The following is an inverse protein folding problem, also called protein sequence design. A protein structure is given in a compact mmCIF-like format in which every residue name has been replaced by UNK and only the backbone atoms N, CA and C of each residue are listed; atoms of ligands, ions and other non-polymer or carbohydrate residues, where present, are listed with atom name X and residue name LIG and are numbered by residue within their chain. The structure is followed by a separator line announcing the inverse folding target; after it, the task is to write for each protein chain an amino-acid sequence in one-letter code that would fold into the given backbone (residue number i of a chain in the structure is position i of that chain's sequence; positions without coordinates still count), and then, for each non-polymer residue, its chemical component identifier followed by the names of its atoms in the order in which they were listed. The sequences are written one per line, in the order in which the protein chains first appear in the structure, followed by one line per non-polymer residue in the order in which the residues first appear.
data_IF_599598855266
#
_entry.id   IF_599598855266
#
_cell.length_a   1.000
_cell.length_b   1.000
_cell.length_c   1.000
_cell.angle_alpha   90.00
_cell.angle_beta   90.00
_cell.angle_gamma   90.00
#
_symmetry.space_group_name_H-M   'P 1'
#
loop_
_entity.id
_entity.type
_entity.pdbx_description
1 polymer ?
#
# COMPACT_ATOMS: atom_id res chain seq x y z
N UNK A 1 -16.07 -5.42 64.31
CA UNK A 1 -15.40 -4.73 64.54
C UNK A 1 -14.80 -3.88 63.21
N UNK A 2 -14.60 -2.22 63.16
CA UNK A 2 -14.18 -1.83 62.16
C UNK A 2 -13.39 -2.35 61.11
N UNK A 3 -13.67 -2.37 60.14
CA UNK A 3 -12.46 -3.28 58.94
C UNK A 3 -11.80 -1.73 58.28
N UNK A 4 -11.55 -0.96 59.13
CA UNK A 4 -11.30 0.86 58.64
C UNK A 4 -9.45 0.47 58.77
N UNK A 5 -9.30 0.30 57.31
CA UNK A 5 -7.45 0.51 57.29
C UNK A 5 -6.86 1.80 56.63
N UNK A 6 -6.19 2.21 57.49
CA UNK A 6 -5.55 3.85 57.32
C UNK A 6 -4.40 3.78 57.15
N UNK A 7 -3.61 2.57 57.14
CA UNK A 7 -2.29 2.31 56.84
C UNK A 7 -1.16 2.32 57.75
N UNK A 8 -1.98 2.64 58.78
CA UNK A 8 -0.99 3.08 60.14
C UNK A 8 -0.77 1.65 60.79
N UNK A 9 -1.82 0.67 61.02
CA UNK A 9 -1.72 -0.84 61.04
C UNK A 9 -0.51 -1.78 60.89
N UNK A 10 0.03 -2.68 61.12
CA UNK A 10 0.75 -3.16 60.79
C UNK A 10 0.53 -4.60 60.29
N UNK A 11 -0.52 -4.42 59.88
CA UNK A 11 -1.04 -5.61 59.09
C UNK A 11 -2.70 -5.23 58.51
N UNK A 12 -2.85 -5.47 57.37
CA UNK A 12 -3.97 -5.37 57.02
C UNK A 12 -5.56 -6.53 57.35
N UNK A 13 -6.25 -5.99 57.97
CA UNK A 13 -7.38 -6.67 58.29
C UNK A 13 -7.73 -7.67 57.07
N UNK A 14 -8.03 -8.64 57.80
CA UNK A 14 -8.45 -9.87 56.96
C UNK A 14 -9.43 -9.71 55.43
N UNK A 15 -10.56 -9.37 55.96
CA UNK A 15 -11.38 -9.29 54.85
C UNK A 15 -11.45 -7.93 54.17
N UNK A 16 -10.19 -6.85 54.09
CA UNK A 16 -10.23 -5.99 53.61
C UNK A 16 -8.91 -6.25 52.64
N UNK A 17 -8.06 -7.42 53.28
CA UNK A 17 -7.03 -7.99 52.58
C UNK A 17 -7.27 -9.26 51.30
N UNK A 18 -8.68 -9.30 51.65
CA UNK A 18 -8.71 -10.04 50.52
C UNK A 18 -9.58 -9.74 49.84
N UNK A 19 -10.08 -8.84 49.65
CA UNK A 19 -10.74 -7.92 48.91
C UNK A 19 -10.01 -6.84 47.86
N UNK A 20 -8.77 -6.19 48.30
CA UNK A 20 -8.12 -5.77 47.81
C UNK A 20 -7.23 -7.17 46.89
N UNK A 21 -6.81 -8.39 47.16
CA UNK A 21 -6.25 -8.94 46.34
C UNK A 21 -7.03 -9.50 45.14
N UNK A 22 -8.09 -9.36 45.75
CA UNK A 22 -9.67 -10.54 44.34
C UNK A 22 -9.80 -8.75 43.26
N UNK A 23 -9.65 -7.67 44.02
CA UNK A 23 -9.91 -6.36 42.75
C UNK A 23 -8.18 -6.10 42.16
N UNK A 24 -6.95 -6.31 42.54
CA UNK A 24 -5.94 -6.50 42.29
C UNK A 24 -5.76 -7.77 41.33
N UNK A 25 -6.01 -8.58 40.91
CA UNK A 25 -5.96 -9.96 40.46
C UNK A 25 -7.50 -9.89 38.87
N UNK A 26 -8.26 -9.05 39.59
CA UNK A 26 -9.37 -8.64 38.58
C UNK A 26 -8.61 -7.26 37.15
N UNK A 27 -7.78 -6.79 38.31
CA UNK A 27 -7.55 -5.60 37.64
C UNK A 27 -6.43 -5.84 36.38
N UNK A 28 -5.25 -7.22 37.24
CA UNK A 28 -4.41 -7.64 36.17
C UNK A 28 -4.76 -8.49 35.15
N UNK A 29 -5.93 -9.03 35.34
CA UNK A 29 -6.26 -10.35 34.27
C UNK A 29 -7.30 -9.29 33.40
N UNK A 30 -8.16 -7.96 33.74
CA UNK A 30 -8.84 -7.16 32.97
C UNK A 30 -7.46 -6.90 31.60
N UNK A 31 -6.56 -6.00 32.72
CA UNK A 31 -4.98 -5.73 31.78
C UNK A 31 -4.67 -6.58 31.20
N UNK A 32 -4.28 -7.59 31.32
CA UNK A 32 -3.62 -8.46 30.25
C UNK A 32 -4.92 -8.63 29.07
N UNK A 33 -6.19 -9.11 29.45
CA UNK A 33 -6.82 -9.35 28.34
C UNK A 33 -6.87 -8.02 27.40
N UNK A 34 -6.86 -6.89 27.77
CA UNK A 34 -6.99 -5.72 27.01
C UNK A 34 -5.56 -5.56 25.84
N UNK A 35 -4.42 -6.28 26.79
CA UNK A 35 -3.24 -6.00 25.47
C UNK A 35 -3.54 -6.74 24.44
N UNK A 36 -3.97 -8.05 24.85
CA UNK A 36 -3.98 -9.28 23.96
C UNK A 36 -5.34 -8.92 22.70
N UNK A 37 -6.28 -8.38 23.27
CA UNK A 37 -6.79 -8.14 22.27
C UNK A 37 -6.41 -6.51 21.51
N UNK A 38 -5.30 -5.63 22.52
CA UNK A 38 -4.96 -5.01 21.18
C UNK A 38 -3.82 -5.60 20.18
N UNK A 39 -2.78 -6.22 21.13
CA UNK A 39 -1.80 -7.11 19.99
C UNK A 39 -2.85 -8.08 18.69
N UNK A 40 -3.95 -8.67 18.90
CA UNK A 40 -4.30 -9.47 17.88
C UNK A 40 -5.71 -8.22 16.93
N UNK A 41 -5.63 -7.31 17.42
CA UNK A 41 -6.02 -5.63 16.35
C UNK A 41 -6.00 -5.72 15.52
N UNK A 42 -3.82 -5.83 16.03
CA UNK A 42 -2.75 -4.80 15.04
C UNK A 42 -2.27 -6.14 14.09
N UNK A 43 -2.85 -7.68 14.26
CA UNK A 43 -2.12 -8.35 13.32
C UNK A 43 -2.73 -8.51 11.72
N UNK A 44 -3.76 -8.06 11.39
CA UNK A 44 -4.75 -7.98 10.28
C UNK A 44 -3.20 -6.92 9.45
N UNK A 45 -3.04 -5.79 10.16
CA UNK A 45 -2.18 -4.90 9.51
C UNK A 45 -0.45 -4.97 8.70
N UNK A 46 0.02 -6.47 9.42
CA UNK A 46 1.33 -6.77 9.20
C UNK A 46 1.21 -7.42 8.16
N UNK A 47 0.85 -7.46 6.96
CA UNK A 47 0.42 -7.65 5.68
C UNK A 47 1.14 -7.43 4.76
N UNK A 48 1.93 -6.03 5.22
CA UNK A 48 2.67 -5.37 4.11
C UNK A 48 4.14 -4.95 4.36
N UNK A 49 4.96 -4.82 3.20
CA UNK A 49 6.21 -4.93 3.88
C UNK A 49 6.83 -3.82 3.11
N UNK A 50 8.17 -3.19 4.23
CA UNK A 50 9.16 -2.85 2.73
C UNK A 50 10.53 -2.65 3.79
N UNK A 51 11.22 -3.64 2.40
CA UNK A 51 12.86 -3.94 3.14
C UNK A 51 13.44 -3.00 3.19
N UNK A 52 12.94 -1.88 3.59
CA UNK A 52 14.00 -0.73 3.94
C UNK A 52 15.34 -1.36 4.69
N UNK A 53 16.16 -0.37 3.86
CA UNK A 53 18.07 -0.51 4.41
C UNK A 53 18.64 -1.81 3.14
N UNK A 54 17.95 -2.49 2.31
CA UNK A 54 18.10 -3.72 1.60
C UNK A 54 17.77 -2.86 0.49
N UNK A 55 18.96 -2.47 -0.30
CA UNK A 55 18.95 -2.35 -1.45
C UNK A 55 19.26 -3.65 -2.69
N UNK A 56 18.63 -3.74 -2.95
CA UNK A 56 18.79 -5.06 -4.23
C UNK A 56 19.36 -4.06 -5.98
N UNK A 57 19.83 -5.26 -7.13
CA UNK A 57 19.89 -4.27 -8.20
C UNK A 57 19.06 -5.32 -9.12
N UNK A 58 18.27 -4.76 -9.94
CA UNK A 58 17.44 -5.19 -10.81
C UNK A 58 17.48 -4.56 -12.24
N UNK A 59 17.10 -5.32 -13.29
CA UNK A 59 17.40 -5.34 -14.60
C UNK A 59 16.16 -5.53 -15.19
N UNK A 60 15.55 -4.80 -16.10
CA UNK A 60 14.27 -5.11 -16.54
C UNK A 60 14.04 -3.99 -18.20
N UNK A 61 12.69 -3.96 -18.83
CA UNK A 61 12.29 -3.10 -19.80
C UNK A 61 11.70 -2.12 -19.22
N UNK A 62 11.86 -0.95 -19.26
CA UNK A 62 10.74 0.18 -18.48
C UNK A 62 9.83 0.34 -19.44
N UNK A 63 8.31 0.35 -18.79
CA UNK A 63 7.21 1.51 -19.33
C UNK A 63 6.82 2.18 -18.58
N UNK A 64 6.87 3.70 -19.25
CA UNK A 64 6.30 4.56 -18.44
C UNK A 64 4.74 4.89 -18.55
N UNK A 65 4.23 4.29 -19.28
CA UNK A 65 2.77 4.32 -19.14
C UNK A 65 2.02 3.33 -18.54
N UNK A 66 0.56 3.62 -18.09
CA UNK A 66 0.50 4.92 -17.14
C UNK A 66 1.61 5.64 -16.23
N UNK A 67 2.17 4.29 -15.61
CA UNK A 67 2.80 4.82 -14.59
C UNK A 67 4.07 3.79 -14.76
N UNK A 68 5.29 4.64 -14.34
CA UNK A 68 6.55 3.86 -14.50
C UNK A 68 6.58 2.27 -13.50
N UNK A 69 7.10 1.58 -14.71
CA UNK A 69 7.05 0.04 -14.64
C UNK A 69 8.47 -0.48 -14.65
N UNK A 70 8.85 -1.37 -14.20
CA UNK A 70 9.87 -2.43 -14.51
C UNK A 70 9.36 -3.34 -14.60
N UNK A 71 9.46 -4.13 -16.28
CA UNK A 71 9.37 -5.31 -16.55
C UNK A 71 10.27 -6.33 -16.34
N UNK A 72 10.26 -7.22 -15.40
CA UNK A 72 11.72 -8.02 -15.44
C UNK A 72 11.23 -9.56 -15.97
N UNK A 73 12.72 -9.75 -16.44
CA UNK A 73 12.28 -11.21 -16.75
C UNK A 73 11.76 -12.50 -15.81
N UNK A 74 10.78 -13.33 -16.58
CA UNK A 74 10.53 -14.48 -15.62
C UNK A 74 11.14 -15.65 -16.09
N UNK A 75 11.82 -16.49 -15.11
CA UNK A 75 11.97 -17.81 -15.51
C UNK A 75 11.26 -18.53 -15.89
N UNK A 76 11.23 -19.23 -17.21
CA UNK A 76 9.93 -20.98 -17.05
C UNK A 76 8.51 -20.32 -17.47
N UNK A 77 8.28 -19.87 -18.63
CA UNK A 77 7.17 -18.81 -19.33
C UNK A 77 6.42 -20.09 -19.69
N UNK A 78 5.49 -20.18 -19.56
CA UNK A 78 4.20 -21.04 -19.92
C UNK A 78 2.81 -20.51 -20.37
N UNK A 79 2.09 -20.41 -21.33
CA UNK A 79 0.60 -19.97 -21.59
C UNK A 79 -0.15 -19.25 -20.31
N UNK A 80 -0.05 -20.03 -19.09
CA UNK A 80 -0.39 -19.63 -17.69
C UNK A 80 0.14 -19.06 -16.70
N UNK A 81 1.34 -18.33 -17.54
CA UNK A 81 2.33 -17.45 -16.49
C UNK A 81 3.04 -16.53 -17.68
N UNK A 82 2.44 -15.24 -17.05
CA UNK A 82 3.05 -14.08 -17.83
C UNK A 82 4.95 -13.87 -17.86
N UNK A 83 4.94 -13.73 -18.95
CA UNK A 83 6.46 -13.30 -19.02
C UNK A 83 7.43 -12.37 -18.26
N UNK A 84 6.53 -11.35 -18.02
CA UNK A 84 7.43 -10.51 -16.83
C UNK A 84 6.67 -10.74 -15.47
N UNK A 85 7.39 -9.72 -14.92
CA UNK A 85 6.96 -9.41 -13.36
C UNK A 85 6.96 -8.31 -13.57
N UNK A 86 5.99 -7.33 -13.34
CA UNK A 86 6.04 -6.32 -13.43
C UNK A 86 5.65 -5.12 -11.87
N UNK A 87 7.32 -4.68 -11.76
CA UNK A 87 7.39 -3.92 -10.44
C UNK A 87 6.97 -2.01 -10.65
N UNK A 88 6.08 -1.85 -10.26
CA UNK A 88 5.67 0.02 -10.29
C UNK A 88 7.09 0.71 -9.55
N UNK A 89 7.57 1.68 -10.22
CA UNK A 89 8.66 2.74 -9.99
C UNK A 89 8.17 3.82 -8.94
N UNK A 90 9.22 4.11 -7.82
CA UNK A 90 8.71 5.47 -6.92
C UNK A 90 9.97 6.13 -6.75
N UNK A 91 9.88 7.12 -6.89
CA UNK A 91 11.65 7.61 -5.95
C UNK A 91 11.16 7.89 -4.54
N UNK A 92 12.54 8.08 -3.80
CA UNK A 92 12.43 8.43 -2.47
C UNK A 92 11.37 9.46 -2.08
N UNK A 93 11.08 9.28 -0.79
CA UNK A 93 10.20 10.15 -0.10
C UNK A 93 8.71 10.04 -0.88
N UNK A 94 7.87 11.54 -1.33
CA UNK A 94 6.37 11.16 -1.21
C UNK A 94 6.53 11.74 -2.92
N UNK A 95 7.37 10.98 -3.51
CA UNK A 95 7.58 11.49 -5.30
C UNK A 95 7.25 9.99 -6.21
N UNK A 96 6.90 10.56 -7.21
CA UNK A 96 6.66 9.41 -7.90
C UNK A 96 8.16 9.20 -8.77
N UNK A 97 8.02 8.58 -10.00
CA UNK A 97 9.15 7.84 -10.68
C UNK A 97 9.68 8.54 -12.03
N UNK A 98 8.13 9.37 -12.34
CA UNK A 98 8.10 10.08 -13.75
C UNK A 98 9.16 11.18 -14.30
N UNK A 99 10.07 12.02 -13.43
CA UNK A 99 10.43 12.92 -13.81
C UNK A 99 11.79 11.57 -13.53
N UNK A 100 12.54 10.71 -13.46
CA UNK A 100 13.55 9.83 -13.36
C UNK A 100 13.28 9.45 -14.68
N UNK A 101 12.18 9.00 -15.61
CA UNK A 101 12.73 8.33 -16.81
C UNK A 101 12.28 9.26 -17.68
N UNK A 102 12.18 9.87 -18.31
CA UNK A 102 11.93 10.85 -18.86
C UNK A 102 12.67 10.30 -20.01
N UNK A 103 11.84 9.93 -21.34
CA UNK A 103 12.30 9.55 -22.58
C UNK A 103 13.26 8.49 -22.49
N UNK A 104 12.62 7.41 -21.93
CA UNK A 104 13.46 6.24 -21.29
C UNK A 104 12.01 4.62 -21.39
N UNK A 105 11.29 5.13 -22.13
CA UNK A 105 10.20 4.09 -22.68
C UNK A 105 10.58 3.15 -23.45
N UNK A 106 10.38 2.05 -22.98
CA UNK A 106 10.72 0.45 -24.23
C UNK A 106 12.36 0.30 -24.05
N UNK A 107 13.08 1.46 -22.87
CA UNK A 107 14.69 0.89 -22.75
C UNK A 107 14.58 -0.50 -21.66
N UNK A 108 15.75 -1.04 -21.96
CA UNK A 108 16.45 -2.06 -20.74
C UNK A 108 17.38 -0.70 -20.26
N UNK A 109 16.85 -0.77 -18.93
CA UNK A 109 17.41 -0.76 -17.64
C UNK A 109 18.01 -1.37 -16.62
N UNK A 110 19.51 -1.05 -15.60
CA UNK A 110 19.72 -1.66 -14.56
C UNK A 110 19.23 -0.50 -13.96
N UNK A 111 18.90 -0.87 -12.39
CA UNK A 111 18.74 0.88 -11.71
C UNK A 111 19.41 -0.30 -10.06
N UNK A 112 18.99 0.40 -9.05
CA UNK A 112 19.37 -0.52 -7.88
C UNK A 112 17.74 0.36 -7.02
N UNK A 113 17.16 -0.23 -5.92
CA UNK A 113 16.25 -0.23 -4.89
C UNK A 113 15.75 -1.02 -4.05
N UNK A 114 14.52 -0.45 -3.26
CA UNK A 114 14.24 -1.40 -1.94
C UNK A 114 12.75 -1.78 -2.57
N UNK A 115 12.70 -2.89 -1.87
CA UNK A 115 11.14 -3.59 -1.99
C UNK A 115 10.27 -3.13 -1.21
N UNK A 116 9.11 -2.96 -1.85
CA UNK A 116 7.49 -2.42 -1.11
C UNK A 116 6.48 -3.04 -1.40
N UNK A 117 5.99 -4.14 -1.15
CA UNK A 117 4.97 -5.38 -1.09
C UNK A 117 4.10 -5.29 -0.60
N UNK A 118 2.69 -6.23 -1.08
CA UNK A 118 1.79 -6.49 -0.32
C UNK A 118 0.74 -7.36 -0.98
N UNK A 119 0.59 -8.49 -0.67
CA UNK A 119 -0.12 -9.33 -1.41
C UNK A 119 0.66 -10.00 -3.27
N UNK A 120 0.16 -9.47 -4.30
CA UNK A 120 0.75 -9.73 -5.38
C UNK A 120 1.08 -8.33 -5.96
N UNK A 121 1.46 -7.58 -5.12
CA UNK A 121 1.30 -6.39 -5.83
C UNK A 121 2.89 -5.92 -5.25
N UNK A 122 3.29 -5.10 -6.25
CA UNK A 122 5.19 -5.40 -5.50
C UNK A 122 5.45 -3.66 -6.56
N UNK A 123 5.96 -2.64 -5.74
CA UNK A 123 6.57 -1.61 -5.85
C UNK A 123 8.42 -1.65 -5.76
N UNK A 124 9.12 -0.84 -6.67
CA UNK A 124 10.56 -0.77 -6.27
C UNK A 124 10.80 1.18 -5.88
N UNK A 125 11.27 0.80 -4.33
CA UNK A 125 11.67 2.58 -4.06
C UNK A 125 13.11 2.74 -4.67
N UNK A 126 12.92 3.37 -6.14
CA UNK A 126 14.15 3.44 -6.69
C UNK A 126 15.40 4.25 -6.45
N UNK A 127 16.52 4.08 -6.09
CA UNK A 127 17.70 4.75 -6.14
C UNK A 127 18.45 5.44 -6.86
N UNK A 128 17.98 6.43 -7.40
CA UNK A 128 18.31 7.88 -8.47
C UNK A 128 19.86 7.82 -9.18
N UNK A 129 20.73 8.00 -8.23
CA UNK A 129 21.76 8.20 -9.12
C UNK A 129 22.29 6.30 -9.69
N UNK A 130 21.53 5.42 -9.41
CA UNK A 130 21.55 3.89 -9.63
C UNK A 130 21.79 3.72 -11.35
N UNK A 131 20.40 4.84 -11.67
CA UNK A 131 19.82 4.12 -12.74
C UNK A 131 20.97 4.15 -14.19
N UNK A 132 21.05 3.02 -15.25
CA UNK A 132 21.91 3.04 -16.10
C UNK A 132 21.23 2.37 -17.40
N UNK A 133 20.40 3.12 -18.11
CA UNK A 133 20.25 2.73 -19.58
C UNK A 133 21.36 1.81 -20.10
N UNK A 134 20.60 0.05 -20.83
CA UNK A 134 21.66 -0.35 -21.06
C UNK A 134 21.47 -0.66 -22.57
N UNK A 135 20.35 -0.78 -23.67
CA UNK A 135 19.76 -0.56 -24.62
C UNK A 135 18.40 -0.51 -24.91
N UNK A 136 18.36 -0.16 -26.36
CA UNK A 136 16.75 0.02 -26.64
C UNK A 136 16.65 -1.23 -27.11
N UNK A 137 15.25 -1.65 -26.30
CA UNK A 137 14.40 -2.74 -26.60
C UNK A 137 13.41 -2.52 -27.66
N UNK A 138 12.76 -2.74 -28.43
CA UNK A 138 11.57 -2.54 -29.06
C UNK A 138 10.29 -2.96 -27.93
N UNK A 139 10.00 -2.09 -27.59
CA UNK A 139 8.85 -2.23 -26.47
C UNK A 139 7.66 -3.13 -26.82
N UNK A 140 6.97 -4.52 -26.66
CA UNK A 140 6.12 -4.97 -27.17
C UNK A 140 5.36 -5.53 -25.69
N UNK A 141 4.71 -4.20 -25.70
CA UNK A 141 4.05 -3.94 -24.27
C UNK A 141 2.83 -4.80 -24.00
N UNK A 142 2.57 -5.95 -23.33
CA UNK A 142 1.05 -6.35 -23.36
C UNK A 142 -0.40 -5.61 -23.71
N UNK A 143 -1.14 -5.12 -24.70
CA UNK A 143 -2.42 -4.58 -24.46
C UNK A 143 -3.06 -4.48 -23.33
N UNK A 144 -4.10 -3.74 -23.40
CA UNK A 144 -4.58 -3.86 -22.33
C UNK A 144 -5.91 -4.59 -22.45
N UNK A 145 -6.34 -5.52 -21.81
CA UNK A 145 -7.44 -5.96 -22.07
C UNK A 145 -8.84 -5.55 -20.94
N UNK A 146 -9.69 -4.90 -21.82
CA UNK A 146 -10.61 -4.96 -20.54
C UNK A 146 -11.39 -6.35 -19.75
N UNK A 147 -11.84 -6.21 -18.83
CA UNK A 147 -12.84 -6.97 -18.03
C UNK A 147 -14.06 -6.75 -18.06
N UNK A 148 -14.34 -5.26 -18.29
CA UNK A 148 -15.72 -5.26 -18.69
C UNK A 148 -16.38 -4.34 -17.00
N UNK A 149 -17.15 -3.23 -17.66
CA UNK A 149 -17.91 -2.65 -16.12
C UNK A 149 -18.14 -2.99 -15.11
N UNK A 150 -17.41 -2.34 -13.56
CA UNK A 150 -17.81 -2.90 -12.56
C UNK A 150 -18.31 -1.36 -11.88
N UNK A 151 -18.61 -2.26 -10.63
CA UNK A 151 -19.24 -1.12 -9.81
C UNK A 151 -18.76 -1.57 -7.91
N UNK A 152 -17.76 -1.02 -7.69
CA UNK A 152 -16.96 -1.08 -6.70
C UNK A 152 -16.95 0.00 -5.66
N UNK A 153 -17.08 -0.52 -4.33
CA UNK A 153 -17.03 0.43 -2.71
C UNK A 153 -15.28 0.06 -2.14
N UNK A 154 -15.02 1.11 -1.87
CA UNK A 154 -13.56 1.14 -1.27
C UNK A 154 -13.03 2.33 -0.65
N UNK A 155 -11.95 2.74 -0.90
CA UNK A 155 -11.28 3.88 -0.80
C UNK A 155 -10.14 4.13 -1.73
N UNK A 156 -9.75 5.64 -2.05
CA UNK A 156 -7.94 5.63 -2.71
C UNK A 156 -7.53 6.02 -1.57
N UNK A 157 -6.14 4.79 -1.83
CA UNK A 157 -5.08 5.32 -1.03
C UNK A 157 -3.77 5.53 -1.97
N UNK A 158 -2.68 5.99 -1.50
CA UNK A 158 -1.24 5.80 -2.09
C UNK A 158 -0.44 4.44 -2.14
N UNK A 159 -0.55 4.05 -3.32
CA UNK A 159 0.32 2.95 -3.29
C UNK A 159 1.64 2.87 -2.46
N UNK A 160 2.18 3.48 -2.43
CA UNK A 160 3.76 3.69 -1.54
C UNK A 160 3.61 3.06 -0.06
N UNK A 161 2.19 3.93 0.47
CA UNK A 161 2.31 3.64 1.70
C UNK A 161 1.34 2.51 2.13
N UNK A 162 0.32 2.22 1.00
CA UNK A 162 -0.60 1.41 1.15
C UNK A 162 -0.06 -0.45 0.97
N UNK A 163 1.29 -0.44 0.27
CA UNK A 163 1.85 -1.59 -0.01
C UNK A 163 3.10 -2.17 1.34
N UNK A 164 3.62 -0.96 1.71
CA UNK A 164 4.59 -1.03 2.90
C UNK A 164 5.19 -0.01 3.90
N UNK A 165 4.81 1.09 3.66
CA UNK A 165 5.58 2.07 3.73
C UNK A 165 5.14 2.89 5.17
N UNK A 166 3.88 2.20 5.93
CA UNK A 166 3.07 2.73 6.46
C UNK A 166 2.14 1.76 7.16
N UNK A 167 1.72 1.72 8.47
CA UNK A 167 0.55 0.98 9.01
C UNK A 167 0.20 1.98 9.94
N UNK A 168 -1.09 1.79 9.93
CA UNK A 168 -1.95 1.53 8.42
C UNK A 168 -1.80 2.26 7.49
N UNK A 169 -1.34 2.33 6.19
CA UNK A 169 -1.01 2.94 5.07
C UNK A 169 -2.86 3.13 4.02
N UNK A 170 -3.75 3.60 5.12
CA UNK A 170 -5.56 3.79 4.67
C UNK A 170 -6.07 4.18 5.71
N UNK A 171 -7.41 4.81 5.44
CA UNK A 171 -8.56 5.38 6.07
C UNK A 171 -7.96 6.82 6.66
N UNK A 172 -8.82 7.48 7.24
CA UNK A 172 -8.89 8.86 7.57
C UNK A 172 -7.14 9.16 8.42
N UNK A 173 -7.00 8.56 9.43
CA UNK A 173 -5.42 8.27 9.90
C UNK A 173 -4.13 9.02 8.89
N UNK A 174 -4.32 8.20 7.43
CA UNK A 174 -3.58 8.38 6.51
C UNK A 174 -3.80 9.59 5.40
N UNK A 175 -4.90 10.20 5.65
CA UNK A 175 -5.20 10.93 4.48
C UNK A 175 -4.47 12.09 4.15
N UNK A 176 -4.16 13.01 5.34
CA UNK A 176 -2.90 14.05 4.46
C UNK A 176 -1.60 13.54 4.02
N UNK A 177 -1.23 12.63 4.76
CA UNK A 177 -0.10 11.80 4.02
C UNK A 177 -0.40 11.11 2.69
N UNK A 178 -1.20 10.27 2.37
CA UNK A 178 -1.88 10.16 0.71
C UNK A 178 -1.99 11.32 -0.34
N UNK A 179 -2.71 12.11 0.31
CA UNK A 179 -2.70 13.04 -0.38
C UNK A 179 -1.82 13.81 -1.03
N UNK A 180 -0.84 13.94 -0.11
CA UNK A 180 0.88 14.57 -0.59
C UNK A 180 1.37 13.85 -1.48
N UNK A 181 1.16 12.37 -1.41
CA UNK A 181 1.96 11.31 -1.74
C UNK A 181 1.30 11.12 -3.18
N UNK A 182 -0.04 11.20 -3.41
CA UNK A 182 -0.48 11.09 -4.93
C UNK A 182 -0.08 11.87 -5.66
N UNK A 183 0.00 14.26 -4.83
CA UNK A 183 0.26 15.24 -5.74
C UNK A 183 1.43 15.01 -6.16
N UNK A 184 2.64 14.19 -5.59
CA UNK A 184 3.92 14.09 -5.91
C UNK A 184 4.59 13.15 -7.24
N UNK A 185 3.37 12.23 -7.38
CA UNK A 185 3.30 11.20 -8.56
C UNK A 185 3.14 10.08 -8.28
N UNK A 186 3.06 9.82 -6.99
CA UNK A 186 3.04 8.06 -6.14
C UNK A 186 1.54 7.73 -6.73
N UNK A 187 1.41 6.75 -7.79
CA UNK A 187 0.32 6.07 -8.39
C UNK A 187 -0.70 5.81 -7.59
N UNK A 188 -1.85 6.01 -7.42
CA UNK A 188 -2.70 6.19 -6.91
C UNK A 188 -3.67 4.27 -6.89
N UNK A 189 -4.18 4.08 -5.62
CA UNK A 189 -4.33 2.36 -5.46
C UNK A 189 -5.87 2.69 -5.42
N UNK A 190 -7.45 2.32 -5.77
CA UNK A 190 -8.63 2.03 -5.46
C UNK A 190 -8.17 0.48 -4.49
N UNK A 191 -8.31 0.77 -3.30
CA UNK A 191 -8.90 -0.56 -2.59
C UNK A 191 -10.28 -1.07 -2.02
N UNK A 192 -10.52 -1.97 -2.35
CA UNK A 192 -12.04 -1.72 -2.13
C UNK A 192 -11.77 -2.96 -0.70
N UNK A 193 -13.31 -2.85 -0.25
CA UNK A 193 -13.89 -3.45 0.93
C UNK A 193 -13.15 -4.84 1.17
N UNK A 194 -13.07 -5.43 0.01
CA UNK A 194 -12.36 -7.19 0.10
C UNK A 194 -10.96 -7.13 -0.11
N UNK A 195 -10.68 -6.22 0.00
CA UNK A 195 -9.16 -5.91 -0.15
C UNK A 195 -8.67 -5.91 -1.66
N UNK A 196 -9.26 -6.04 -2.94
CA UNK A 196 -8.73 -5.85 -4.16
C UNK A 196 -8.41 -4.64 -4.16
N UNK A 197 -6.83 -4.63 -5.42
CA UNK A 197 -5.98 -3.51 -5.41
C UNK A 197 -5.93 -2.91 -7.13
N UNK A 198 -6.41 -2.19 -7.47
CA UNK A 198 -6.73 -1.49 -8.77
C UNK A 198 -5.88 -0.22 -8.95
N UNK A 199 -4.96 0.10 -9.84
CA UNK A 199 -4.02 1.48 -10.15
C UNK A 199 -5.63 2.17 -10.81
N UNK A 200 -5.65 3.03 -10.19
CA UNK A 200 -6.45 4.35 -11.07
C UNK A 200 -5.79 5.12 -12.49
N UNK A 201 -6.65 5.39 -13.00
CA UNK A 201 -6.39 5.72 -14.40
C UNK A 201 -7.89 6.53 -14.72
N UNK A 202 -7.45 7.82 -15.46
CA UNK A 202 -8.41 8.60 -16.10
C UNK A 202 -8.96 7.77 -17.18
N UNK A 203 -10.37 8.17 -17.81
CA UNK A 203 -11.20 8.09 -18.95
C UNK A 203 -10.27 7.43 -20.45
N UNK A 204 -9.37 8.22 -20.65
CA UNK A 204 -8.26 8.07 -21.82
C UNK A 204 -7.05 7.43 -21.42
N UNK A 205 -7.00 6.41 -19.90
CA UNK A 205 -5.93 5.01 -19.42
C UNK A 205 -4.73 6.29 -18.70
N UNK A 206 -4.91 7.54 -18.58
CA UNK A 206 -3.49 8.14 -18.04
C UNK A 206 -4.14 8.35 -16.51
N UNK A 207 -2.29 8.52 -15.89
CA UNK A 207 -2.66 8.89 -14.57
C UNK A 207 -3.01 10.15 -14.33
N UNK A 208 -4.24 10.19 -13.15
CA UNK A 208 -4.40 11.58 -13.04
C UNK A 208 -3.83 12.70 -12.48
N UNK A 209 -4.19 13.77 -12.61
CA UNK A 209 -3.28 15.21 -12.38
C UNK A 209 -3.33 14.89 -10.33
N UNK A 210 -2.40 15.36 -9.84
CA UNK A 210 -2.16 14.47 -8.86
C UNK A 210 -3.11 15.49 -7.78
N UNK A 211 -3.52 16.83 -8.13
CA UNK A 211 -4.39 17.51 -7.47
C UNK A 211 -6.15 17.21 -7.72
N UNK A 212 -6.59 16.01 -8.53
CA UNK A 212 -7.68 15.77 -9.15
C UNK A 212 -8.17 14.75 -7.75
N UNK A 213 -7.48 14.08 -7.16
CA UNK A 213 -8.15 13.27 -6.61
C UNK A 213 -8.54 13.16 -4.93
N UNK A 214 -7.80 14.56 -4.91
CA UNK A 214 -7.46 15.20 -3.46
C UNK A 214 -8.90 15.19 -2.27
N UNK A 215 -9.51 15.42 -2.59
CA UNK A 215 -11.27 15.26 -2.15
C UNK A 215 -11.77 14.37 -2.10
N UNK A 216 -11.14 12.93 -2.57
CA UNK A 216 -11.76 11.63 -2.63
C UNK A 216 -10.59 10.76 -1.91
N UNK A 217 -9.60 11.00 -1.81
CA UNK A 217 -8.76 10.76 -0.56
C UNK A 217 -8.51 9.89 0.65
N UNK A 218 -9.05 8.95 0.81
CA UNK A 218 -9.19 7.83 2.32
C UNK A 218 -10.79 8.36 2.58
N UNK A 219 -11.60 8.40 1.57
CA UNK A 219 -13.36 8.42 1.92
C UNK A 219 -13.40 7.10 1.30
N UNK A 220 -14.56 6.79 2.01
CA UNK A 220 -15.27 5.41 1.60
C UNK A 220 -16.05 6.01 0.31
N UNK A 221 -16.12 5.99 -1.01
CA UNK A 221 -16.55 6.01 -2.13
C UNK A 221 -17.07 4.50 -3.19
N UNK A 222 -18.07 5.09 -3.77
CA UNK A 222 -18.87 3.92 -4.80
C UNK A 222 -17.71 4.26 -6.21
N UNK A 223 -17.62 3.59 -6.96
CA UNK A 223 -17.30 3.71 -7.96
C UNK A 223 -17.90 2.82 -9.11
N UNK A 224 -18.15 3.83 -10.47
CA UNK A 224 -18.16 2.90 -11.36
C UNK A 224 -17.53 3.38 -12.52
N UNK A 225 -16.52 2.18 -13.40
CA UNK A 225 -15.66 2.31 -13.61
C UNK A 225 -15.37 1.15 -15.00
N UNK A 226 -14.31 1.00 -16.05
CA UNK A 226 -14.10 -0.14 -16.85
C UNK A 226 -12.69 -0.93 -15.83
N UNK A 227 -12.98 -2.05 -15.29
CA UNK A 227 -11.97 -2.72 -15.04
C UNK A 227 -10.83 -3.79 -16.32
N UNK A 228 -9.76 -2.86 -16.00
CA UNK A 228 -8.79 -3.32 -17.14
C UNK A 228 -7.73 -3.93 -16.79
N UNK A 229 -7.14 -4.76 -17.39
CA UNK A 229 -5.85 -5.91 -17.27
C UNK A 229 -4.78 -6.03 -18.19
N UNK A 230 -3.30 -5.75 -17.83
CA UNK A 230 -2.31 -5.63 -18.51
C UNK A 230 -1.18 -6.23 -17.91
N UNK A 231 -1.22 -7.85 -18.16
CA UNK A 231 0.22 -8.14 -17.60
C UNK A 231 -0.61 -8.81 -16.03
N UNK A 232 0.11 -8.98 -15.04
CA UNK A 232 -0.13 -9.34 -13.41
C UNK A 232 -0.74 -7.48 -13.16
N UNK A 233 -1.29 -6.87 -14.09
CA UNK A 233 -1.34 -5.10 -12.87
C UNK A 233 -3.06 -4.97 -13.59
N UNK A 234 -3.89 -5.26 -12.40
CA UNK A 234 -5.20 -4.57 -12.95
C UNK A 234 -5.17 -2.77 -12.44
N UNK A 235 -6.06 -2.39 -13.64
CA UNK A 235 -6.60 -1.12 -13.56
C UNK A 235 -7.87 -0.38 -13.49
N UNK A 236 -8.39 0.17 -12.73
CA UNK A 236 -9.42 0.68 -12.81
C UNK A 236 -9.69 2.08 -13.46
N UNK A 237 -10.02 2.28 -14.09
CA UNK A 237 -10.57 3.21 -15.62
C UNK A 237 -11.76 3.94 -15.06
N UNK A 238 -11.83 5.10 -14.55
CA UNK A 238 -12.78 6.14 -13.92
C UNK A 238 -12.81 7.55 -14.04
N UNK A 239 -14.05 7.91 -14.45
CA UNK A 239 -14.66 9.37 -14.65
C UNK A 239 -15.18 9.99 -12.87
N UNK A 240 -13.92 11.27 -12.97
CA UNK A 240 -14.29 12.12 -11.38
C UNK A 240 -15.73 12.43 -11.39
N UNK A 241 -16.19 12.31 -12.67
CA UNK A 241 -17.65 13.12 -12.20
C UNK A 241 -18.80 12.09 -11.80
N UNK A 242 -18.68 10.30 -12.07
CA UNK A 242 -19.07 9.18 -11.64
C UNK A 242 -19.07 9.32 -10.24
N UNK A 243 -17.85 9.60 -9.38
CA UNK A 243 -17.29 9.38 -7.86
C UNK A 243 -18.62 10.21 -7.18
N UNK A 244 -19.30 8.97 -6.25
CA UNK A 244 -20.27 9.73 -5.28
C UNK A 244 -19.64 8.97 -3.84
#
# INVERSE_FOLDING_TARGET
MNDFYVGYVPKMPPGLRVFVRRVVAIIGLLAMAVAAALLLGQMPFAKSTFEFGQVRSFEGILETNPYPTLLVDRPGETESNPKYSRYLLVAPGKHGADTLFQNTNGKRVRLKGELIYRADQTMIEVEPASIRALESVEPNPAPFRSLGEVHVTGEIVDSKCYLGVMNPGMGKAHRDCASRCISGGIPPLFVTRTGDQFLLVDPDGRPFPGDALRKFVAEPISVQGELLERGDSKFLKIDLAQLY
#
